data_IF_408029894420
#
_entry.id   IF_408029894420
#
_cell.length_a   1.000
_cell.length_b   1.000
_cell.length_c   1.000
_cell.angle_alpha   90.00
_cell.angle_beta   90.00
_cell.angle_gamma   90.00
#
_symmetry.space_group_name_H-M   'P 1'
#
loop_
_entity.id
_entity.type
_entity.pdbx_description
1 polymer ?
#
# COMPACT_ATOMS: atom_id res chain seq x y z
N UNK A 1 19.33 25.81 -13.48
CA UNK A 1 19.55 24.72 -12.54
C UNK A 1 18.97 23.30 -12.48
N UNK A 2 19.72 22.48 -13.04
CA UNK A 2 19.56 21.67 -13.11
C UNK A 2 19.07 20.19 -11.92
N UNK A 3 18.22 20.52 -11.39
CA UNK A 3 17.82 19.19 -10.44
C UNK A 3 17.76 18.36 -10.90
N UNK A 4 19.37 17.85 -10.55
CA UNK A 4 19.59 15.89 -10.89
C UNK A 4 18.26 15.75 -9.77
N UNK A 5 17.24 15.30 -10.07
CA UNK A 5 16.03 14.75 -9.60
C UNK A 5 17.03 13.36 -9.44
N UNK A 6 17.56 12.71 -8.34
CA UNK A 6 17.68 11.77 -7.78
C UNK A 6 16.31 10.33 -7.94
N UNK A 7 16.25 9.81 -9.17
CA UNK A 7 15.48 8.16 -9.94
C UNK A 7 15.53 8.12 -8.31
N UNK A 8 14.88 7.47 -7.70
CA UNK A 8 14.48 6.42 -6.38
C UNK A 8 14.68 4.97 -7.45
N UNK A 9 16.12 4.39 -6.35
CA UNK A 9 16.35 3.06 -6.62
C UNK A 9 16.06 2.19 -5.66
N UNK A 10 15.98 1.15 -5.92
CA UNK A 10 15.81 -0.09 -4.83
C UNK A 10 16.96 0.03 -3.33
N UNK A 11 16.78 -0.15 -2.32
CA UNK A 11 17.93 0.08 -1.39
C UNK A 11 18.14 -0.95 -0.81
N UNK A 12 17.67 -2.16 -1.45
CA UNK A 12 18.67 -3.86 -1.58
C UNK A 12 18.06 -4.77 -1.67
N UNK A 13 17.41 -5.71 -0.94
CA UNK A 13 16.53 -6.70 -1.05
C UNK A 13 16.26 -7.81 0.46
N UNK A 14 15.15 -8.59 0.46
CA UNK A 14 14.66 -9.42 1.51
C UNK A 14 15.25 -10.95 0.67
N UNK A 15 15.49 -11.72 1.49
CA UNK A 15 14.93 -13.34 1.13
C UNK A 15 13.67 -14.00 2.08
N UNK A 16 12.75 -14.19 0.80
CA UNK A 16 11.58 -14.69 2.16
C UNK A 16 11.84 -15.87 2.71
N UNK A 17 11.16 -15.87 3.71
CA UNK A 17 10.08 -17.07 4.41
C UNK A 17 8.95 -17.74 4.09
N UNK A 18 9.10 -18.90 4.73
CA UNK A 18 7.80 -19.55 4.28
C UNK A 18 6.83 -19.53 5.98
N UNK A 19 5.79 -19.12 5.25
CA UNK A 19 4.43 -18.98 6.34
C UNK A 19 4.57 -20.06 7.01
N UNK A 20 4.31 -19.81 8.28
CA UNK A 20 4.10 -21.39 9.18
C UNK A 20 2.14 -21.40 8.77
N UNK A 21 2.00 -22.33 9.25
CA UNK A 21 0.14 -22.90 8.65
C UNK A 21 -0.04 -22.21 9.71
N UNK A 22 -1.27 -21.71 8.50
CA UNK A 22 -2.08 -20.64 9.40
C UNK A 22 -1.91 -19.16 9.51
N UNK A 23 -0.69 -18.93 8.82
CA UNK A 23 -0.23 -17.92 8.37
C UNK A 23 -0.07 -17.40 7.08
N UNK A 24 -0.15 -15.84 6.68
CA UNK A 24 -0.02 -15.12 5.43
C UNK A 24 -1.92 -14.98 4.98
N UNK A 25 -2.67 -14.45 5.57
CA UNK A 25 -4.00 -14.41 4.58
C UNK A 25 -4.08 -13.91 3.38
N UNK A 26 -4.89 -14.67 2.76
CA UNK A 26 -5.05 -14.05 1.23
C UNK A 26 -6.18 -13.83 0.66
N UNK A 27 -6.60 -13.15 1.70
CA UNK A 27 -7.81 -12.14 1.31
C UNK A 27 -7.01 -11.31 0.10
N UNK A 28 -8.27 -10.84 -0.65
CA UNK A 28 -8.14 -9.69 -1.75
C UNK A 28 -6.78 -10.44 -2.76
N UNK A 29 -6.91 -11.75 -2.47
CA UNK A 29 -5.30 -12.18 -3.23
C UNK A 29 -3.81 -12.00 -2.58
N UNK A 30 -3.73 -11.33 -1.94
CA UNK A 30 -2.88 -11.07 -1.10
C UNK A 30 -1.61 -12.15 -0.82
N UNK A 31 -0.46 -12.40 -2.17
CA UNK A 31 0.71 -12.74 -2.22
C UNK A 31 1.50 -13.66 -1.11
N UNK A 32 2.22 -14.63 -0.77
CA UNK A 32 2.84 -15.08 0.38
C UNK A 32 3.82 -15.13 -0.10
N UNK A 33 5.56 -14.98 1.01
CA UNK A 33 6.69 -14.82 0.87
C UNK A 33 7.04 -16.43 0.01
N UNK A 34 7.91 -16.62 -0.75
CA UNK A 34 8.57 -18.05 -1.17
C UNK A 34 9.75 -18.05 -1.06
N UNK A 35 9.82 -19.11 -0.16
CA UNK A 35 11.32 -19.46 0.68
C UNK A 35 12.48 -19.20 -0.34
N UNK A 36 13.30 -18.51 0.06
CA UNK A 36 14.57 -18.32 -0.84
C UNK A 36 14.09 -16.91 -1.67
N UNK A 37 13.23 -17.03 -2.36
CA UNK A 37 12.90 -15.83 -3.53
C UNK A 37 13.70 -14.53 -3.02
N UNK A 38 14.15 -13.77 -3.84
CA UNK A 38 14.21 -12.92 -3.65
C UNK A 38 13.85 -11.60 -4.00
N UNK A 39 13.02 -10.53 -3.03
CA UNK A 39 12.28 -9.47 -3.15
C UNK A 39 13.10 -8.12 -2.48
N UNK A 40 12.90 -7.29 -3.66
CA UNK A 40 13.76 -6.31 -3.58
C UNK A 40 12.73 -5.20 -2.65
N UNK A 41 13.94 -4.34 -1.81
CA UNK A 41 13.51 -3.50 -0.94
C UNK A 41 13.54 -1.97 -1.22
N UNK A 42 12.66 -0.98 -0.64
CA UNK A 42 12.55 0.30 -1.20
C UNK A 42 12.28 1.18 0.36
N UNK A 43 13.56 2.56 0.03
CA UNK A 43 12.89 3.01 1.41
C UNK A 43 12.89 4.79 1.07
N UNK A 44 12.50 4.86 -0.88
CA UNK A 44 11.82 5.87 -1.92
C UNK A 44 11.38 5.35 -2.55
N UNK A 45 10.01 6.42 -2.80
CA UNK A 45 9.30 6.00 -4.12
C UNK A 45 9.43 7.50 -5.25
N UNK A 46 8.39 7.14 -6.29
CA UNK A 46 8.58 7.90 -7.19
C UNK A 46 8.47 9.21 -6.46
N UNK A 47 8.70 10.53 -7.22
CA UNK A 47 8.46 11.89 -7.07
C UNK A 47 6.81 12.29 -6.87
N UNK A 48 6.82 13.14 -5.79
CA UNK A 48 5.39 13.46 -5.66
C UNK A 48 4.83 14.75 -6.42
N UNK A 49 3.66 14.59 -7.36
CA UNK A 49 3.62 15.96 -8.02
C UNK A 49 2.13 16.01 -8.22
N UNK A 50 2.06 17.42 -8.85
CA UNK A 50 0.29 17.59 -8.94
C UNK A 50 -0.53 16.80 -9.37
N UNK A 51 0.04 15.34 -10.07
CA UNK A 51 -0.91 14.41 -10.86
C UNK A 51 0.26 13.09 -10.53
N UNK A 52 0.19 12.55 -9.02
CA UNK A 52 1.13 11.70 -9.12
C UNK A 52 0.90 10.29 -9.78
N UNK A 53 1.46 9.55 -10.50
CA UNK A 53 0.80 8.29 -10.58
C UNK A 53 1.37 7.09 -9.89
N UNK A 54 0.64 6.40 -9.41
CA UNK A 54 0.58 5.11 -8.96
C UNK A 54 -0.35 3.75 -8.52
N UNK A 55 -0.10 2.68 -8.70
CA UNK A 55 -0.70 1.53 -8.49
C UNK A 55 -1.83 1.83 -7.63
N UNK A 56 -3.07 1.94 -7.46
CA UNK A 56 -4.48 1.02 -6.60
C UNK A 56 -3.97 -0.65 -6.33
N UNK A 57 -4.50 -0.63 -5.19
CA UNK A 57 -3.96 -1.94 -4.63
C UNK A 57 -5.39 -1.83 -3.44
N UNK A 58 -5.77 -3.27 -3.36
CA UNK A 58 -7.49 -3.82 -2.21
C UNK A 58 -6.58 -4.03 -1.02
N UNK A 59 -6.96 -3.36 -0.01
CA UNK A 59 -6.37 -3.95 1.53
C UNK A 59 -7.48 -3.84 2.35
N UNK A 60 -8.06 -4.72 3.18
CA UNK A 60 -8.56 -4.72 4.63
C UNK A 60 -8.11 -3.90 5.85
N UNK A 61 -8.09 -3.31 6.23
CA UNK A 61 -7.89 -2.62 7.06
C UNK A 61 -8.44 -2.69 8.58
N UNK A 62 -9.50 -3.52 9.00
CA UNK A 62 -10.42 -3.58 9.45
C UNK A 62 -9.33 -5.00 10.36
N UNK A 63 -9.94 -4.95 11.67
CA UNK A 63 -9.51 -6.04 12.55
C UNK A 63 -10.02 -7.53 12.14
N UNK A 64 -8.32 -8.55 11.62
CA UNK A 64 -8.46 -10.14 10.84
C UNK A 64 -9.08 -10.25 9.42
N UNK A 65 -8.63 -8.62 8.81
CA UNK A 65 -8.42 -8.48 7.92
C UNK A 65 -6.81 -8.87 6.98
N UNK A 66 -6.67 -8.94 5.50
CA UNK A 66 -5.35 -9.05 5.28
C UNK A 66 -4.26 -8.02 5.57
N UNK A 67 -4.58 -6.64 6.26
CA UNK A 67 -3.84 -5.71 6.55
C UNK A 67 -3.00 -6.21 8.00
N UNK A 68 -3.46 -7.15 8.22
CA UNK A 68 -2.53 -7.81 9.36
C UNK A 68 -2.70 -6.88 10.76
N UNK A 69 -1.71 -5.94 11.33
CA UNK A 69 -2.08 -4.88 12.54
C UNK A 69 -2.93 -4.03 12.33
N UNK A 70 -2.91 -3.05 13.41
CA UNK A 70 -3.41 -2.08 13.31
C UNK A 70 -2.43 -0.96 12.38
N UNK A 71 -3.45 0.49 12.03
CA UNK A 71 -2.55 1.00 11.09
C UNK A 71 -1.68 1.90 11.93
N UNK A 72 -0.43 2.32 10.93
CA UNK A 72 0.53 2.87 12.09
C UNK A 72 0.20 4.58 12.50
N UNK A 73 -0.23 5.17 11.46
CA UNK A 73 -0.70 6.54 12.06
C UNK A 73 -1.42 6.37 13.40
N UNK A 74 -2.21 5.65 13.87
CA UNK A 74 -2.99 5.32 15.37
C UNK A 74 -3.31 4.63 15.90
N UNK A 75 -2.84 3.55 15.50
CA UNK A 75 -2.82 2.44 16.47
C UNK A 75 -4.00 1.51 16.17
N UNK A 76 -5.48 1.78 15.48
CA UNK A 76 -6.77 1.40 15.33
C UNK A 76 -6.39 0.60 13.93
N UNK A 77 -7.63 -0.38 14.02
CA UNK A 77 -8.34 -0.45 12.85
C UNK A 77 -9.43 0.32 12.18
N UNK A 78 -9.39 0.40 11.20
CA UNK A 78 -10.63 0.91 10.23
C UNK A 78 -11.47 0.07 9.67
N UNK A 79 -12.70 0.07 8.90
CA UNK A 79 -13.36 -0.64 8.38
C UNK A 79 -13.34 -0.47 7.25
N UNK A 80 -14.21 -1.74 6.43
CA UNK A 80 -13.67 -1.71 4.75
C UNK A 80 -14.76 -0.57 4.47
N UNK A 81 -15.64 0.13 4.96
CA UNK A 81 -16.82 1.49 4.82
C UNK A 81 -16.19 2.47 5.00
N UNK A 82 -15.01 2.40 5.57
CA UNK A 82 -14.31 3.84 5.63
C UNK A 82 -13.39 3.95 4.56
N UNK A 83 -13.20 5.14 3.66
CA UNK A 83 -12.12 5.43 2.62
C UNK A 83 -11.02 5.98 3.11
N UNK A 84 -10.34 4.97 3.50
CA UNK A 84 -8.82 5.03 3.97
C UNK A 84 -7.39 4.45 3.14
N UNK A 85 -6.46 4.73 2.84
CA UNK A 85 -5.23 4.12 2.83
C UNK A 85 -4.21 4.25 3.18
N UNK A 86 -3.20 3.13 2.43
CA UNK A 86 -1.64 3.30 3.22
C UNK A 86 -0.94 3.72 1.75
N UNK A 87 0.05 4.57 2.55
CA UNK A 87 0.99 4.78 1.20
C UNK A 87 2.46 3.79 1.55
N UNK A 88 3.30 3.85 0.08
CA UNK A 88 4.37 3.34 -0.14
C UNK A 88 5.44 4.39 1.01
N UNK A 89 6.48 3.51 1.47
CA UNK A 89 7.04 4.20 2.41
C UNK A 89 7.43 5.40 2.33
N UNK A 90 8.15 5.88 0.86
CA UNK A 90 8.55 7.03 0.55
C UNK A 90 7.66 7.79 0.29
N UNK A 91 6.58 7.69 0.13
CA UNK A 91 5.15 8.56 0.00
C UNK A 91 4.91 8.50 1.64
N UNK A 92 4.87 7.24 2.56
CA UNK A 92 4.22 7.53 3.94
C UNK A 92 5.02 8.83 4.48
N UNK A 93 6.19 8.80 4.25
CA UNK A 93 7.50 9.92 4.59
C UNK A 93 7.33 10.10 6.01
N UNK A 94 7.39 8.78 7.23
CA UNK A 94 7.61 8.67 8.08
C UNK A 94 6.34 9.29 9.13
N UNK A 95 5.29 9.10 8.27
CA UNK A 95 4.15 9.69 9.34
C UNK A 95 3.92 11.32 8.92
N UNK A 96 4.63 11.97 7.28
CA UNK A 96 4.00 13.09 7.56
C UNK A 96 2.84 13.34 7.08
N UNK A 97 2.36 12.19 6.45
CA UNK A 97 0.80 12.34 5.57
C UNK A 97 -0.34 11.53 6.65
N UNK A 98 0.03 11.29 7.63
CA UNK A 98 -1.19 10.57 8.59
C UNK A 98 -2.01 11.60 9.09
N UNK A 99 -3.35 11.21 8.82
CA UNK A 99 -4.60 11.48 9.17
C UNK A 99 -5.12 12.90 7.86
N UNK A 100 -4.00 12.88 6.86
CA UNK A 100 -4.36 14.24 5.77
C UNK A 100 -5.21 13.35 4.48
N UNK A 101 -5.74 13.96 4.02
CA UNK A 101 -6.45 13.62 2.98
C UNK A 101 -5.54 13.18 1.11
N UNK A 102 -6.02 12.37 0.64
CA UNK A 102 -5.70 12.54 -0.50
C UNK A 102 -6.76 12.72 -2.02
N UNK A 103 -6.39 13.26 -2.96
CA UNK A 103 -7.20 12.69 -4.15
C UNK A 103 -7.15 11.86 -4.99
N UNK A 104 -7.84 10.54 -4.72
CA UNK A 104 -7.58 9.62 -5.94
C UNK A 104 -7.91 9.67 -7.25
N UNK A 105 -7.66 9.35 -8.75
CA UNK A 105 -8.12 9.82 -9.56
C UNK A 105 -8.04 8.11 -10.42
N UNK A 106 -9.28 7.92 -10.84
CA UNK A 106 -8.87 6.50 -11.37
C UNK A 106 -10.80 5.72 -11.59
N UNK A 107 -10.36 4.73 -13.03
CA UNK A 107 -11.77 4.76 -13.64
C UNK A 107 -12.56 6.03 -14.00
N UNK A 108 -12.17 6.89 -14.17
CA UNK A 108 -13.02 7.97 -15.01
C UNK A 108 -13.76 9.06 -13.59
N UNK A 109 -13.70 8.46 -12.02
CA UNK A 109 -14.06 8.80 -10.82
C UNK A 109 -12.80 9.24 -9.87
N UNK A 110 -13.31 9.85 -8.85
CA UNK A 110 -12.40 10.74 -8.21
C UNK A 110 -12.84 10.22 -6.37
N UNK A 111 -12.46 10.18 -5.60
CA UNK A 111 -12.67 9.89 -4.20
C UNK A 111 -11.45 10.22 -3.52
N UNK A 112 -12.00 11.36 -2.14
CA UNK A 112 -10.81 11.56 -1.30
C UNK A 112 -10.98 10.35 -0.24
N UNK A 113 -9.92 10.09 0.08
CA UNK A 113 -9.23 9.08 1.36
C UNK A 113 -8.36 9.57 2.07
N UNK A 114 -8.38 9.09 3.52
CA UNK A 114 -7.32 9.34 4.77
C UNK A 114 -6.54 8.18 4.70
N UNK A 115 -5.16 9.25 4.36
CA UNK A 115 -4.47 8.00 5.13
C UNK A 115 -3.73 7.65 6.52
N UNK A 116 -4.25 5.95 6.54
CA UNK A 116 -3.93 5.64 7.59
C UNK A 116 -3.07 4.86 8.11
N UNK A 117 -2.27 4.81 7.46
CA UNK A 117 -1.05 3.49 7.68
C UNK A 117 0.34 3.50 6.14
N UNK A 118 1.07 2.74 7.22
CA UNK A 118 2.45 3.00 5.69
C UNK A 118 2.21 1.24 4.70
N UNK A 119 2.44 0.99 3.62
CA UNK A 119 3.01 -0.07 2.65
C UNK A 119 4.01 -0.85 2.87
N UNK A 120 4.77 -0.94 3.85
CA UNK A 120 5.67 -1.21 3.91
C UNK A 120 7.04 -1.90 3.04
N UNK A 121 7.69 -0.91 2.63
CA UNK A 121 8.07 -1.41 0.66
C UNK A 121 9.67 -1.88 1.78
N UNK A 122 10.37 -1.77 2.60
CA UNK A 122 11.52 -2.22 3.42
C UNK A 122 11.93 -3.30 3.64
N UNK A 123 10.77 -3.98 4.30
CA UNK A 123 10.35 -5.28 5.09
C UNK A 123 9.02 -6.02 4.70
N UNK A 124 9.41 -6.94 5.17
CA UNK A 124 8.28 -7.78 4.84
C UNK A 124 8.80 -9.40 4.70
N UNK A 125 7.95 -10.66 4.43
CA UNK A 125 8.63 -11.98 4.86
C UNK A 125 8.57 -12.66 6.29
N UNK A 126 8.02 -11.64 7.29
CA UNK A 126 7.99 -11.95 8.05
C UNK A 126 6.71 -12.30 9.72
N UNK A 127 6.52 -12.46 10.52
CA UNK A 127 5.34 -12.30 11.77
C UNK A 127 4.83 -10.99 11.13
N UNK A 128 5.54 -9.69 11.52
CA UNK A 128 5.00 -8.59 11.68
C UNK A 128 4.34 -8.40 9.98
N UNK A 129 4.68 -8.80 9.09
CA UNK A 129 4.14 -8.34 7.64
C UNK A 129 3.20 -9.89 7.58
N UNK A 130 2.43 -10.38 8.46
CA UNK A 130 1.93 -12.05 7.46
C UNK A 130 2.40 -12.82 6.83
N UNK A 131 4.10 -12.93 6.42
CA UNK A 131 4.44 -13.40 5.74
C UNK A 131 4.42 -12.91 4.07
N UNK A 132 3.60 -11.69 4.06
CA UNK A 132 3.72 -11.06 2.87
C UNK A 132 5.21 -10.07 2.50
N UNK A 133 4.92 -10.30 1.30
CA UNK A 133 6.20 -9.61 0.84
C UNK A 133 6.49 -8.35 0.55
N UNK A 134 7.72 -7.55 0.68
CA UNK A 134 7.72 -5.64 0.52
C UNK A 134 7.07 -5.60 -0.26
N UNK A 135 5.90 -4.50 0.12
CA UNK A 135 4.95 -3.10 -0.55
C UNK A 135 6.34 -2.76 -1.60
N UNK A 136 5.31 -2.85 -3.40
CA UNK A 136 6.19 -2.09 -4.38
C UNK A 136 6.09 -0.28 -3.94
N UNK A 137 6.79 0.34 -4.43
CA UNK A 137 7.47 1.67 -3.78
C UNK A 137 6.60 2.74 -4.32
N UNK A 138 5.35 1.92 -5.51
CA UNK A 138 4.38 3.30 -5.53
C UNK A 138 2.93 3.19 -6.18
N UNK A 139 3.08 2.51 -4.39
CA UNK A 139 0.83 2.01 -4.23
C UNK A 139 0.46 3.08 -3.10
N UNK A 140 -0.43 2.74 -3.74
CA UNK A 140 -1.53 3.24 -2.68
C UNK A 140 -2.88 2.55 -2.58
N UNK A 141 -2.78 1.77 -1.14
CA UNK A 141 -3.19 0.49 -1.07
C UNK A 141 -4.54 0.59 -0.06
N UNK A 142 -5.67 0.56 -0.64
CA UNK A 142 -6.85 1.16 -0.36
C UNK A 142 -7.77 0.06 0.08
N UNK A 143 -8.96 0.69 0.46
CA UNK A 143 -9.97 0.01 1.23
C UNK A 143 -10.78 -0.60 0.43
N UNK A 144 -11.85 -0.69 0.83
CA UNK A 144 -12.69 -1.53 0.01
C UNK A 144 -13.51 -0.06 -0.72
N UNK A 145 -14.31 0.70 0.16
CA UNK A 145 -14.68 1.95 0.14
C UNK A 145 -14.01 2.94 -0.98
N UNK A 146 -12.92 2.91 -1.08
CA UNK A 146 -12.22 3.77 -2.14
C UNK A 146 -12.42 3.07 -3.36
N UNK A 147 -11.93 1.47 -3.77
CA UNK A 147 -12.56 1.02 -4.78
C UNK A 147 -14.05 1.20 -4.64
N UNK A 148 -15.20 0.87 -4.35
CA UNK A 148 -16.60 1.00 -4.60
C UNK A 148 -16.53 2.54 -5.31
N UNK A 149 -15.87 3.34 -4.01
CA UNK A 149 -16.35 5.00 -4.78
C UNK A 149 -15.74 5.47 -6.39
N UNK A 150 -14.56 4.92 -6.56
CA UNK A 150 -14.53 4.75 -7.88
C UNK A 150 -14.73 4.07 -8.79
N UNK A 151 -15.81 3.21 -8.26
CA UNK A 151 -17.04 2.46 -9.26
C UNK A 151 -16.25 0.77 -10.71
N UNK A 152 -15.30 0.86 -10.04
CA UNK A 152 -14.87 -0.45 -10.36
C UNK A 152 -15.21 -1.69 -9.43
N UNK A 153 -16.35 -2.09 -10.56
CA UNK A 153 -17.07 -3.67 -10.03
C UNK A 153 -16.11 -4.38 -9.36
N UNK A 154 -16.50 -5.43 -8.51
CA UNK A 154 -15.39 -6.25 -7.75
C UNK A 154 -14.81 -7.37 -8.37
N UNK A 155 -15.18 -7.54 -9.40
CA UNK A 155 -14.37 -9.04 -10.45
C UNK A 155 -13.89 -8.09 -10.52
N UNK A 156 -13.29 -7.19 -10.89
CA UNK A 156 -11.98 -6.13 -11.52
C UNK A 156 -11.28 -5.40 -10.47
N UNK A 157 -10.90 -5.68 -8.74
CA UNK A 157 -10.54 -5.62 -8.03
C UNK A 157 -9.03 -6.39 -7.97
N UNK A 158 -7.94 -5.52 -7.60
CA UNK A 158 -6.76 -5.86 -7.61
C UNK A 158 -5.56 -5.03 -8.12
N UNK A 159 -4.93 -4.61 -9.01
CA UNK A 159 -4.56 -3.42 -9.45
C UNK A 159 -4.85 -2.43 -10.42
N UNK A 160 -5.15 -1.00 -10.04
CA UNK A 160 -5.91 -0.32 -11.18
C UNK A 160 -4.78 1.02 -11.01
N UNK A 161 -4.25 1.22 -12.23
CA UNK A 161 -3.58 3.02 -12.79
C UNK A 161 -4.57 3.80 -11.48
N UNK A 162 -3.95 4.57 -11.35
CA UNK A 162 -4.10 6.04 -11.01
C UNK A 162 -3.39 7.00 -10.99
N UNK A 163 -4.19 8.22 -10.63
CA UNK A 163 -3.01 9.26 -10.29
C UNK A 163 -3.52 9.59 -8.84
N UNK A 164 -2.78 10.48 -8.29
CA UNK A 164 -3.51 11.15 -6.42
C UNK A 164 -2.95 12.49 -6.47
N UNK A 165 -3.04 13.37 -6.15
CA UNK A 165 -2.93 14.80 -5.53
C UNK A 165 -2.94 14.66 -3.50
N UNK A 166 -2.21 15.47 -2.74
CA UNK A 166 -2.46 16.17 -1.46
C UNK A 166 -3.80 16.91 -1.47
#
# INVERSE_FOLDING_TARGET
MSINAQTCKPSGGIRGRKPHPGECNRENNSDCCVQGKFYTTYTCSPPVTGDTKATLTINSFQKGGDGGGPSECDNQYHSDDTPVVALSTGWYKGGDRCHKYITINGNGRSVKAMVVDECDSTMGCDDDHDYQPPCPNNIVDASKAVWKALGVSEDNWGDLDITWTE
#
